data_IF_367605583320
#
_entry.id   IF_367605583320
#
_cell.length_a   1.000
_cell.length_b   1.000
_cell.length_c   1.000
_cell.angle_alpha   90.00
_cell.angle_beta   90.00
_cell.angle_gamma   90.00
#
_symmetry.space_group_name_H-M   'P 1'
#
loop_
_entity.id
_entity.type
_entity.pdbx_description
1 polymer ?
#
# COMPACT_ATOMS: atom_id res chain seq x y z
N UNK A 1 -10.45 8.68 3.21
CA UNK A 1 -9.07 8.72 2.32
C UNK A 1 -9.75 9.91 1.13
N UNK A 2 -9.28 10.56 0.60
CA UNK A 2 -9.28 11.70 -0.25
C UNK A 2 -9.57 11.08 -1.69
N UNK A 3 -10.59 11.28 -2.19
CA UNK A 3 -11.23 10.74 -3.32
C UNK A 3 -10.19 10.38 -4.58
N UNK A 4 -9.06 10.97 -4.53
CA UNK A 4 -8.07 10.48 -5.00
C UNK A 4 -7.49 9.64 -5.83
N UNK A 5 -7.09 8.48 -4.59
CA UNK A 5 -7.07 7.51 -4.47
C UNK A 5 -7.59 6.23 -5.36
N UNK A 6 -9.16 6.59 -4.84
CA UNK A 6 -10.00 5.67 -5.57
C UNK A 6 -10.07 5.88 -7.00
N UNK A 7 -9.94 6.98 -7.49
CA UNK A 7 -9.96 7.43 -9.04
C UNK A 7 -8.70 7.33 -9.45
N UNK A 8 -7.76 6.70 -9.16
CA UNK A 8 -6.01 6.21 -9.66
C UNK A 8 -5.71 5.16 -9.22
N UNK A 9 -6.07 4.06 -9.34
CA UNK A 9 -5.81 3.09 -9.25
C UNK A 9 -4.52 2.45 -9.68
N UNK A 10 -3.39 2.08 -8.74
CA UNK A 10 -1.86 1.69 -8.83
C UNK A 10 -1.82 0.17 -8.93
N UNK A 11 -0.96 -0.89 -10.18
CA UNK A 11 -1.34 -2.12 -10.37
C UNK A 11 -0.20 -2.47 -8.87
N UNK A 12 0.76 -1.43 -8.07
CA UNK A 12 1.75 -2.16 -7.03
C UNK A 12 1.51 -1.40 -6.04
N UNK A 13 -0.05 -0.81 -5.86
CA UNK A 13 -0.92 -0.46 -4.13
C UNK A 13 -2.28 -1.79 -3.89
N UNK A 14 -2.52 -1.31 -2.67
CA UNK A 14 -3.57 -2.24 -2.70
C UNK A 14 -4.46 -1.29 -2.81
N UNK A 15 -5.82 -1.87 -3.19
CA UNK A 15 -7.00 -1.10 -3.19
C UNK A 15 -7.50 -1.12 -2.08
N UNK A 16 -8.41 0.17 -1.38
CA UNK A 16 -9.30 0.19 -0.42
C UNK A 16 -10.34 0.92 -1.11
N UNK A 17 -11.47 -0.30 -0.91
CA UNK A 17 -12.71 -0.25 -1.23
C UNK A 17 -13.72 0.44 -0.23
N UNK A 18 -13.59 0.50 0.38
CA UNK A 18 -14.28 1.55 1.52
C UNK A 18 -13.29 1.26 2.72
N UNK A 19 -14.09 2.19 3.86
CA UNK A 19 -14.28 2.21 5.27
C UNK A 19 -15.49 1.49 5.96
N UNK A 20 -15.66 1.15 6.65
CA UNK A 20 -16.68 0.44 7.42
C UNK A 20 -16.53 1.35 9.04
N UNK A 21 -17.51 1.99 9.83
CA UNK A 21 -17.60 2.60 11.17
C UNK A 21 -18.56 1.31 11.77
N UNK A 22 -17.89 0.83 13.08
CA UNK A 22 -18.81 0.01 13.63
C UNK A 22 -18.64 0.10 14.92
N UNK A 23 -19.29 1.01 15.37
CA UNK A 23 -19.06 1.27 16.68
C UNK A 23 -17.73 2.03 17.22
N UNK A 24 -16.93 2.03 18.17
CA UNK A 24 -16.13 2.38 18.42
C UNK A 24 -14.48 1.87 17.14
N UNK A 25 -14.92 1.28 16.55
CA UNK A 25 -14.05 0.55 15.44
C UNK A 25 -13.97 1.27 13.65
N UNK A 26 -12.86 1.61 13.61
CA UNK A 26 -13.10 1.78 12.07
C UNK A 26 -12.15 0.09 11.06
N UNK A 27 -13.10 -0.07 10.10
CA UNK A 27 -12.71 -1.74 9.51
C UNK A 27 -12.55 -0.80 8.36
N UNK A 28 -11.03 -1.40 7.15
CA UNK A 28 -10.69 -1.21 6.17
C UNK A 28 -11.49 -2.19 5.13
N UNK A 29 -11.95 -2.34 4.43
CA UNK A 29 -12.46 -2.93 3.47
C UNK A 29 -11.39 -2.63 2.21
N UNK A 30 -10.66 -3.75 2.01
CA UNK A 30 -9.53 -3.44 0.96
C UNK A 30 -9.33 -4.80 -0.12
N UNK A 31 -9.21 -4.90 -1.17
CA UNK A 31 -9.08 -6.06 -1.67
C UNK A 31 -7.71 -7.03 -1.53
N UNK A 32 -8.54 -8.32 -2.00
CA UNK A 32 -7.76 -9.58 -1.14
C UNK A 32 -6.46 -9.11 -2.17
N UNK A 33 -5.38 -8.94 -1.60
CA UNK A 33 -4.17 -9.14 -2.13
C UNK A 33 -3.14 -10.53 -1.86
N UNK A 34 -3.75 -11.86 -1.75
CA UNK A 34 -3.01 -12.66 -1.44
C UNK A 34 -2.99 -12.82 -0.27
N UNK A 35 -2.01 -14.50 0.24
CA UNK A 35 -1.82 -14.95 1.73
C UNK A 35 -0.53 -14.62 1.88
N UNK A 36 0.67 -14.42 1.29
CA UNK A 36 1.83 -14.08 2.12
C UNK A 36 2.56 -12.56 1.95
N UNK A 37 3.13 -12.41 2.44
CA UNK A 37 3.91 -10.86 2.37
C UNK A 37 5.51 -11.32 2.05
N UNK A 38 6.09 -10.47 1.61
CA UNK A 38 7.49 -10.38 0.77
C UNK A 38 8.26 -10.95 1.88
N UNK A 39 8.41 -11.05 3.72
CA UNK A 39 9.06 -11.01 4.18
C UNK A 39 8.79 -13.23 4.48
N UNK A 40 7.42 -13.47 4.09
CA UNK A 40 7.21 -14.84 4.18
C UNK A 40 7.81 -15.55 2.94
N UNK A 41 7.51 -14.25 1.85
CA UNK A 41 7.93 -15.07 0.44
C UNK A 41 9.58 -15.32 0.61
N UNK A 42 9.82 -14.49 0.77
CA UNK A 42 11.76 -14.71 1.26
C UNK A 42 12.01 -15.50 2.15
N UNK A 43 11.55 -15.96 3.58
CA UNK A 43 11.87 -17.10 3.89
C UNK A 43 11.40 -18.61 3.47
N UNK A 44 10.90 -18.52 1.99
CA UNK A 44 10.34 -20.04 1.11
C UNK A 44 12.06 -20.27 0.79
N UNK A 45 13.11 -19.38 0.37
CA UNK A 45 14.32 -19.29 -0.15
C UNK A 45 15.47 -20.30 0.75
N UNK A 46 15.99 -20.67 0.20
CA UNK A 46 17.44 -21.03 0.87
C UNK A 46 18.28 -20.22 1.30
N UNK A 47 18.57 -19.95 2.90
CA UNK A 47 19.27 -19.18 3.19
C UNK A 47 18.69 -17.24 3.38
N UNK A 48 17.43 -17.84 2.94
CA UNK A 48 16.26 -16.18 3.21
C UNK A 48 17.39 -15.76 1.80
N UNK A 49 17.72 -16.32 1.16
CA UNK A 49 17.81 -15.70 -0.03
C UNK A 49 17.28 -15.82 -1.82
N UNK A 50 16.33 -14.38 -2.06
CA UNK A 50 15.66 -14.74 -3.29
C UNK A 50 17.24 -14.16 -4.38
N UNK A 51 16.96 -15.22 -5.90
CA UNK A 51 17.97 -14.76 -6.93
C UNK A 51 17.47 -13.78 -7.26
N UNK A 52 18.79 -13.19 -7.76
CA UNK A 52 18.47 -11.40 -7.84
C UNK A 52 17.59 -11.00 -9.46
N UNK A 53 17.34 -12.09 -9.99
CA UNK A 53 16.63 -11.61 -11.25
C UNK A 53 14.95 -11.63 -10.62
N UNK A 54 14.72 -12.31 -9.75
CA UNK A 54 13.36 -12.37 -9.09
C UNK A 54 13.67 -11.05 -8.28
N UNK A 55 14.36 -10.66 -7.22
CA UNK A 55 14.84 -9.60 -6.39
C UNK A 55 14.28 -8.18 -7.59
N UNK A 56 15.33 -8.35 -8.68
CA UNK A 56 15.87 -7.20 -9.60
C UNK A 56 13.93 -6.75 -10.28
N UNK A 57 12.77 -7.72 -10.46
CA UNK A 57 11.69 -7.44 -10.66
C UNK A 57 10.64 -6.74 -9.55
N UNK A 58 11.44 -7.78 -8.62
CA UNK A 58 10.26 -6.81 -7.02
C UNK A 58 10.68 -5.60 -6.98
N UNK A 59 11.84 -5.36 -6.82
CA UNK A 59 12.50 -4.41 -6.24
C UNK A 59 11.91 -3.20 -7.20
N UNK A 60 13.24 -3.28 -8.76
CA UNK A 60 12.56 -2.33 -9.52
C UNK A 60 11.58 -1.70 -10.05
N UNK A 61 11.05 -3.40 -10.33
CA UNK A 61 9.82 -2.80 -11.23
C UNK A 61 8.73 -2.60 -10.41
N UNK A 62 8.37 -2.64 -9.41
CA UNK A 62 7.37 -2.91 -8.79
C UNK A 62 7.20 -2.30 -7.50
N UNK A 63 7.97 -2.31 -6.69
CA UNK A 63 7.82 -1.26 -5.22
C UNK A 63 8.31 -0.25 -5.84
N UNK A 64 9.42 0.34 -6.70
CA UNK A 64 9.93 1.43 -6.98
C UNK A 64 8.90 2.30 -7.27
N UNK A 65 8.44 1.37 -8.53
CA UNK A 65 7.09 2.06 -8.72
C UNK A 65 5.82 2.78 -8.18
N UNK A 66 5.66 1.78 -7.44
CA UNK A 66 4.68 2.07 -5.82
C UNK A 66 4.86 3.26 -5.48
N UNK A 67 5.84 3.38 -4.87
CA UNK A 67 7.13 4.31 -4.45
C UNK A 67 6.84 5.78 -5.45
N UNK A 68 7.52 5.80 -6.17
CA UNK A 68 7.59 7.15 -6.88
C UNK A 68 5.84 7.55 -7.43
N UNK A 69 4.96 6.64 -7.60
CA UNK A 69 3.72 6.94 -7.91
C UNK A 69 2.96 7.65 -6.49
N UNK A 70 3.34 7.16 -4.93
CA UNK A 70 3.01 7.67 -4.08
C UNK A 70 3.67 9.36 -3.73
N UNK A 71 4.85 9.34 -4.37
CA UNK A 71 5.66 10.27 -3.98
C UNK A 71 5.65 11.33 -5.02
N UNK A 72 5.06 11.32 -6.22
CA UNK A 72 4.40 12.11 -7.25
C UNK A 72 3.30 12.55 -6.93
N UNK A 73 2.45 12.09 -5.53
CA UNK A 73 1.34 12.23 -5.25
C UNK A 73 1.33 13.12 -4.20
N UNK A 74 2.35 13.52 -3.65
CA UNK A 74 2.93 13.89 -2.18
C UNK A 74 2.32 13.48 -0.81
N UNK A 75 2.70 11.73 -1.22
CA UNK A 75 2.55 10.87 -0.15
C UNK A 75 3.47 10.01 0.47
N UNK A 76 4.25 10.16 1.58
CA UNK A 76 5.42 9.22 2.20
C UNK A 76 4.29 8.21 2.70
N UNK A 77 4.93 7.16 2.17
CA UNK A 77 4.28 6.19 3.33
C UNK A 77 4.73 5.60 5.01
N UNK A 78 6.04 5.99 5.15
CA UNK A 78 6.64 6.01 6.21
C UNK A 78 6.70 4.95 6.53
N UNK A 79 6.48 3.58 6.25
CA UNK A 79 6.51 2.14 7.49
C UNK A 79 6.86 1.04 6.34
N UNK A 80 7.89 1.64 4.90
CA UNK A 80 8.30 0.40 3.59
C UNK A 80 8.60 -0.72 4.66
N UNK A 81 8.17 -2.26 4.56
CA UNK A 81 9.35 -2.87 4.92
C UNK A 81 8.84 -4.82 4.44
N UNK A 82 9.47 -5.20 4.22
CA UNK A 82 8.68 -6.78 3.49
C UNK A 82 7.44 -6.95 4.53
N UNK A 83 7.17 -6.68 5.57
CA UNK A 83 6.01 -7.19 5.95
C UNK A 83 4.68 -6.77 5.50
N UNK A 84 4.85 -5.23 4.74
CA UNK A 84 3.93 -4.51 3.92
C UNK A 84 4.03 -4.66 3.02
N UNK A 85 4.23 -5.37 2.38
CA UNK A 85 4.31 -5.75 0.89
C UNK A 85 3.75 -7.11 0.91
N UNK A 86 2.68 -7.15 0.12
CA UNK A 86 1.97 -8.81 -0.25
C UNK A 86 2.91 -9.22 -1.85
N UNK A 87 3.00 -10.32 -1.70
CA UNK A 87 3.46 -10.85 -2.96
C UNK A 87 2.07 -11.73 -3.34
N UNK A 88 1.88 -11.47 -4.83
CA UNK A 88 0.72 -11.83 -5.76
C UNK A 88 1.07 -12.83 -6.74
N UNK A 89 -0.03 -13.72 -6.97
CA UNK A 89 0.10 -14.34 -8.43
C UNK A 89 -1.09 -13.65 -9.09
N UNK A 90 -0.97 -13.00 -10.34
CA UNK A 90 -1.38 -12.48 -11.64
C UNK A 90 -2.74 -13.71 -11.80
N UNK A 91 -3.43 -13.25 -12.64
CA UNK A 91 -3.93 -13.72 -13.20
C UNK A 91 -3.37 -14.48 -14.68
N UNK A 92 -2.11 -13.58 -15.09
CA UNK A 92 -1.31 -14.50 -16.25
C UNK A 92 -0.40 -15.19 -16.01
N UNK A 93 -0.07 -15.48 -14.16
CA UNK A 93 0.69 -16.30 -13.33
C UNK A 93 1.79 -15.67 -13.38
N UNK A 94 2.10 -14.52 -13.38
CA UNK A 94 3.29 -13.40 -12.72
C UNK A 94 3.08 -12.98 -11.50
N UNK A 95 4.62 -13.30 -10.86
CA UNK A 95 4.47 -12.10 -9.81
C UNK A 95 4.25 -11.38 -9.68
N UNK A 96 4.10 -10.44 -8.61
CA UNK A 96 2.99 -9.09 -8.40
C UNK A 96 3.28 -8.61 -7.10
N UNK A 97 3.99 -7.29 -6.89
CA UNK A 97 4.69 -7.03 -5.49
C UNK A 97 2.44 -5.95 -5.44
N UNK A 98 2.41 -5.68 -4.20
CA UNK A 98 0.95 -4.65 -3.59
C UNK A 98 1.44 -4.42 -2.09
N UNK A 99 1.99 -3.00 -2.50
CA UNK A 99 1.99 -2.18 -0.94
C UNK A 99 0.77 -2.19 0.12
N UNK A 100 1.18 -2.25 1.02
CA UNK A 100 0.10 -2.33 1.76
C UNK A 100 0.48 -1.27 2.92
N UNK A 101 -0.52 -1.13 4.42
CA UNK A 101 -0.66 -0.50 5.25
C UNK A 101 -0.27 0.80 5.30
N UNK A 102 -0.98 1.70 5.02
CA UNK A 102 -0.85 3.12 4.94
C UNK A 102 -1.53 3.56 6.39
N UNK A 103 -1.29 3.23 7.47
CA UNK A 103 -1.64 3.69 8.79
C UNK A 103 -0.91 5.03 9.13
N UNK A 104 0.70 4.35 8.68
CA UNK A 104 1.83 5.83 9.00
C UNK A 104 1.73 6.72 8.20
N UNK A 105 0.90 6.45 6.68
CA UNK A 105 0.99 7.13 5.97
C UNK A 105 0.96 8.75 6.09
N UNK A 106 1.40 9.88 5.02
CA UNK A 106 1.30 11.30 5.68
C UNK A 106 1.18 12.08 4.13
N UNK A 107 0.17 12.76 4.09
CA UNK A 107 0.03 13.55 2.96
C UNK A 107 0.88 15.11 3.26
N UNK A 108 1.98 14.94 2.48
CA UNK A 108 3.06 16.31 2.74
C UNK A 108 2.50 17.69 1.83
N UNK A 109 1.46 18.60 2.55
CA UNK A 109 1.26 19.42 2.07
C UNK A 109 2.17 21.44 2.03
N UNK A 110 2.75 22.35 1.08
CA UNK A 110 3.29 23.05 1.41
C UNK A 110 2.99 24.43 2.31
N UNK A 111 1.90 23.81 3.28
CA UNK A 111 1.94 24.73 4.59
C UNK A 111 1.39 23.66 6.00
N UNK A 112 2.27 22.71 5.91
CA UNK A 112 2.12 21.56 7.07
C UNK A 112 1.75 20.04 6.88
N UNK A 113 1.90 19.67 8.21
CA UNK A 113 1.44 18.06 7.93
C UNK A 113 0.20 17.36 8.51
N UNK A 114 -0.43 16.85 7.88
CA UNK A 114 -1.69 16.45 8.41
C UNK A 114 -1.18 14.26 8.06
N UNK A 115 -1.57 14.09 9.27
CA UNK A 115 -1.40 12.05 8.81
C UNK A 115 -2.73 11.79 8.57
N UNK A 116 -2.50 10.74 7.53
CA UNK A 116 -3.57 9.79 6.92
C UNK A 116 -5.06 10.00 7.51
N UNK A 117 -4.53 9.33 8.90
CA UNK A 117 -5.11 9.15 9.96
C UNK A 117 -6.39 10.06 10.09
N UNK A 118 -5.75 11.50 10.46
CA UNK A 118 -6.27 12.78 10.55
C UNK A 118 -7.05 13.01 9.21
N UNK A 119 -6.52 12.70 8.21
CA UNK A 119 -7.39 12.97 6.56
C UNK A 119 -8.89 12.75 6.37
N UNK A 120 -8.71 11.08 6.81
CA UNK A 120 -9.59 10.21 7.09
C UNK A 120 -11.09 10.47 7.31
N UNK A 121 -10.53 11.83 8.91
CA UNK A 121 -11.30 11.92 10.09
C UNK A 121 -11.70 13.40 9.72
N UNK A 122 -11.18 13.90 9.03
CA UNK A 122 -11.59 15.32 8.80
C UNK A 122 -12.55 15.71 7.40
N UNK A 123 -12.85 14.18 6.80
CA UNK A 123 -13.30 14.03 5.14
C UNK A 123 -14.84 14.22 5.25
N UNK A 124 -15.42 13.62 7.01
CA UNK A 124 -16.73 13.77 6.83
C UNK A 124 -17.71 14.62 7.78
N UNK A 125 -16.82 16.33 8.50
CA UNK A 125 -17.14 17.19 8.89
C UNK A 125 -17.68 18.07 7.79
N UNK A 126 -17.92 17.60 6.48
CA UNK A 126 -18.64 18.84 5.63
C UNK A 126 -20.22 18.61 5.09
N UNK A 127 -21.01 17.41 5.91
CA UNK A 127 -22.93 17.48 5.54
C UNK A 127 -23.01 17.50 7.18
N UNK A 128 -23.06 19.37 7.88
CA UNK A 128 -24.29 19.51 8.19
C UNK A 128 -24.95 20.24 7.49
#
# INVERSE_FOLDING_TARGET
MNREFANNPHPNLIEILGVIEYGNFFVLLMNYGGSIDLMGFIKLFPEKRVPESIANNLFYEQILRAINFLHTNNIVHRDIKPENILVVLSSDSTIQTKLIDFGFSKLIRSKGFATMSQALCSSQKGNV
#
